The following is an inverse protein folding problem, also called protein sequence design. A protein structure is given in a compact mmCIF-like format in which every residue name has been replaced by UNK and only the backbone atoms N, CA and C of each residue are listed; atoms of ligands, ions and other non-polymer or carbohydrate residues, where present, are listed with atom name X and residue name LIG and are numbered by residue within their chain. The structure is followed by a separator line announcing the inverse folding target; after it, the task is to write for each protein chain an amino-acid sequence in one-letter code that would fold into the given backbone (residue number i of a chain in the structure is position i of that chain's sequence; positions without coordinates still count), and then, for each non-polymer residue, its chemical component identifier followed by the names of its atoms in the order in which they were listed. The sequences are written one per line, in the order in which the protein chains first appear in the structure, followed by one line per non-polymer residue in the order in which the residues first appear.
data_IF_218348316451
#
_entry.id   IF_218348316451
#
_cell.length_a   1.000
_cell.length_b   1.000
_cell.length_c   1.000
_cell.angle_alpha   90.00
_cell.angle_beta   90.00
_cell.angle_gamma   90.00
#
_symmetry.space_group_name_H-M   'P 1'
#
loop_
_entity.id
_entity.type
_entity.pdbx_description
1 polymer ?
#
# COMPACT_ATOMS: atom_id res chain seq x y z
N UNK A 1 1.20 20.64 19.60
CA UNK A 1 2.17 20.71 19.42
C UNK A 1 3.13 19.69 19.59
N UNK A 2 3.76 18.80 18.60
CA UNK A 2 4.31 18.16 18.05
C UNK A 2 5.90 18.58 18.62
N UNK A 3 6.50 17.56 19.39
CA UNK A 3 8.19 18.60 19.99
C UNK A 3 8.92 18.07 18.74
N UNK A 4 8.95 19.08 17.78
CA UNK A 4 10.24 18.98 16.92
C UNK A 4 11.77 18.19 17.54
N UNK A 5 12.19 18.25 18.67
CA UNK A 5 13.02 17.49 19.47
C UNK A 5 13.06 15.64 19.57
N UNK A 6 11.35 15.61 20.06
CA UNK A 6 11.52 14.18 19.76
C UNK A 6 10.98 13.47 18.68
N UNK A 7 10.65 13.84 17.86
CA UNK A 7 10.86 13.82 16.28
C UNK A 7 12.02 13.32 15.82
N UNK A 8 12.77 14.68 15.66
CA UNK A 8 14.33 14.17 15.18
C UNK A 8 15.08 12.93 16.00
N UNK A 9 15.05 12.79 16.77
CA UNK A 9 15.38 11.44 17.91
C UNK A 9 15.02 10.48 17.83
N UNK A 10 13.49 10.11 17.30
CA UNK A 10 13.03 8.90 17.13
C UNK A 10 12.51 8.29 15.70
N UNK A 11 12.55 9.11 14.84
CA UNK A 11 12.51 8.86 13.47
C UNK A 11 14.06 8.55 12.96
N UNK A 12 15.14 8.58 13.22
CA UNK A 12 16.06 7.48 12.84
C UNK A 12 15.91 6.18 13.14
N UNK A 13 15.86 6.20 14.38
CA UNK A 13 15.66 5.13 15.19
C UNK A 13 14.56 3.56 14.64
N UNK A 14 13.50 4.52 13.71
CA UNK A 14 12.68 3.40 13.14
C UNK A 14 13.20 3.61 11.76
N UNK A 15 13.53 4.27 11.20
CA UNK A 15 13.35 4.10 9.98
C UNK A 15 13.94 2.83 8.86
N UNK A 16 15.10 2.29 9.83
CA UNK A 16 15.03 1.15 8.93
C UNK A 16 14.15 0.04 9.21
N UNK A 17 13.85 -0.23 10.25
CA UNK A 17 12.42 -0.74 10.35
C UNK A 17 11.15 -0.48 9.82
N UNK A 18 10.90 0.95 9.50
CA UNK A 18 9.72 1.26 8.76
C UNK A 18 10.06 1.03 7.29
N UNK A 19 11.38 1.14 6.79
CA UNK A 19 11.32 0.99 5.41
C UNK A 19 11.71 -0.33 4.85
N UNK A 20 11.85 -1.72 6.03
CA UNK A 20 11.97 -2.99 5.65
C UNK A 20 10.27 -3.53 5.82
N UNK A 21 9.68 -3.07 6.86
CA UNK A 21 8.44 -3.37 7.78
C UNK A 21 7.12 -2.85 6.56
N UNK A 22 6.97 -1.64 6.10
CA UNK A 22 6.11 -1.12 5.75
C UNK A 22 6.55 -0.36 4.37
N UNK A 23 7.30 0.16 4.24
CA UNK A 23 7.25 0.96 2.77
C UNK A 23 6.70 0.34 1.86
N UNK A 24 7.60 -1.18 1.61
CA UNK A 24 7.22 -2.25 0.43
C UNK A 24 5.48 -2.77 0.17
N UNK A 25 4.96 -2.40 1.48
CA UNK A 25 3.17 -2.27 1.42
C UNK A 25 2.52 -0.75 0.50
N UNK A 26 3.66 0.21 0.04
CA UNK A 26 3.06 1.59 0.07
C UNK A 26 2.94 1.92 -1.40
N UNK A 27 2.83 0.91 -2.52
CA UNK A 27 3.36 0.87 -3.89
C UNK A 27 1.98 1.41 -4.44
N UNK A 28 1.12 1.08 -4.00
CA UNK A 28 -0.11 1.01 -4.06
C UNK A 28 -1.03 2.56 -3.99
N UNK A 29 -1.07 2.87 -2.92
CA UNK A 29 -1.45 3.58 -2.30
C UNK A 29 -0.43 5.14 -2.76
N UNK A 30 0.95 5.20 -2.69
CA UNK A 30 1.55 6.37 -3.14
C UNK A 30 1.18 6.40 -4.77
N UNK A 31 0.62 5.88 -5.38
CA UNK A 31 0.06 6.23 -6.95
C UNK A 31 -1.27 6.16 -6.93
N UNK A 32 -1.79 5.45 -6.09
CA UNK A 32 -3.60 5.35 -6.87
C UNK A 32 -4.17 6.30 -5.69
N UNK A 33 -3.67 7.06 -4.65
CA UNK A 33 -4.16 7.71 -3.31
C UNK A 33 -5.29 6.23 -2.56
N UNK A 34 -5.99 7.11 -2.10
CA UNK A 34 -6.91 6.50 -1.23
C UNK A 34 -7.94 5.65 -2.14
N UNK A 35 -7.40 4.42 -1.65
CA UNK A 35 -8.53 3.36 -2.42
C UNK A 35 -9.52 2.42 -1.42
N UNK A 36 -9.94 3.69 -0.16
CA UNK A 36 -10.73 3.18 1.08
C UNK A 36 -10.36 1.88 1.58
N UNK A 37 -11.31 0.77 1.57
CA UNK A 37 -11.18 -0.96 2.18
C UNK A 37 -9.79 -1.55 1.15
N UNK A 38 -10.24 -1.12 0.16
CA UNK A 38 -9.26 -2.04 -0.96
C UNK A 38 -7.75 -1.50 -0.86
N UNK A 39 -7.46 -0.57 -0.01
CA UNK A 39 -6.14 -0.33 0.01
C UNK A 39 -5.39 -1.13 1.19
N UNK A 40 -6.04 -2.25 1.73
CA UNK A 40 -5.71 -3.30 2.61
C UNK A 40 -4.88 -4.19 1.34
N UNK A 41 -5.54 -4.64 0.70
CA UNK A 41 -5.06 -5.41 -0.46
C UNK A 41 -4.46 -5.13 -1.59
N UNK A 42 -4.36 -3.62 -1.96
CA UNK A 42 -3.32 -2.98 -2.39
C UNK A 42 -1.93 -3.07 -1.73
N UNK A 43 -2.55 -3.00 -0.42
CA UNK A 43 -0.84 -2.94 0.56
C UNK A 43 -0.09 -4.25 0.32
N UNK A 44 -1.18 -5.13 0.71
CA UNK A 44 -0.50 -6.63 0.05
C UNK A 44 -0.16 -6.84 -1.06
N UNK A 45 -0.85 -6.67 -1.61
CA UNK A 45 -0.18 -6.48 -3.51
C UNK A 45 0.74 -5.89 -3.77
N UNK A 46 1.49 -4.76 -2.95
CA UNK A 46 2.29 -4.13 -3.42
C UNK A 46 3.64 -4.93 -2.47
N UNK A 47 3.30 -5.22 -1.39
CA UNK A 47 4.38 -6.26 -0.29
C UNK A 47 4.90 -6.96 -1.20
N UNK A 48 3.83 -7.81 -2.04
CA UNK A 48 4.11 -9.48 -2.87
C UNK A 48 5.08 -8.86 -3.77
N UNK A 49 4.50 -7.86 -4.48
CA UNK A 49 5.06 -7.08 -5.81
C UNK A 49 6.77 -6.61 -5.81
N UNK A 50 6.92 -6.41 -4.02
CA UNK A 50 8.42 -5.79 -3.98
C UNK A 50 9.27 -6.48 -3.34
N UNK A 51 8.95 -7.62 -2.78
CA UNK A 51 9.44 -8.30 -1.66
C UNK A 51 9.70 -9.88 -2.18
N UNK A 52 10.91 -10.35 -2.09
CA UNK A 52 11.21 -11.16 -3.09
C UNK A 52 10.28 -12.93 -2.36
N UNK A 53 10.01 -13.66 -2.70
CA UNK A 53 9.60 -14.78 -2.39
C UNK A 53 10.05 -15.31 -1.59
N UNK A 54 11.60 -15.41 -1.34
CA UNK A 54 12.45 -16.10 -0.46
C UNK A 54 12.19 -15.48 0.74
N UNK A 55 12.16 -14.19 0.60
CA UNK A 55 12.57 -13.55 1.76
C UNK A 55 11.15 -12.94 2.69
N UNK A 56 10.04 -13.22 1.84
CA UNK A 56 8.56 -13.70 2.73
C UNK A 56 7.63 -14.97 3.23
N UNK A 57 9.37 -16.17 2.76
CA UNK A 57 9.17 -17.61 3.07
C UNK A 57 8.67 -17.49 4.82
N UNK A 58 8.10 -18.32 5.25
CA UNK A 58 7.84 -18.50 6.98
C UNK A 58 7.54 -16.98 7.73
N UNK A 59 7.73 -15.53 7.21
CA UNK A 59 7.15 -14.33 7.74
C UNK A 59 5.52 -14.22 8.05
N UNK A 60 4.98 -13.76 8.87
CA UNK A 60 3.68 -12.92 9.06
C UNK A 60 3.52 -11.65 8.49
N UNK A 61 2.94 -11.85 7.93
CA UNK A 61 2.34 -10.47 7.42
C UNK A 61 0.90 -9.70 7.88
N UNK A 62 0.97 -8.59 8.43
CA UNK A 62 0.18 -8.03 9.91
C UNK A 62 -0.49 -7.33 8.66
N UNK A 63 -1.81 -7.55 9.11
CA UNK A 63 -3.07 -6.36 7.95
C UNK A 63 -3.96 -5.70 9.21
N UNK A 64 -4.37 -4.86 8.68
CA UNK A 64 -5.02 -3.85 10.20
C UNK A 64 -5.87 -2.46 8.57
N UNK A 65 -7.66 -3.03 9.11
CA UNK A 65 -8.31 -2.21 8.26
C UNK A 65 -9.33 -1.48 9.74
N UNK A 66 -9.39 -0.24 9.26
CA UNK A 66 -10.50 0.62 9.99
C UNK A 66 -11.52 1.48 9.62
N UNK A 67 -12.90 1.18 9.90
CA UNK A 67 -14.18 1.81 9.42
C UNK A 67 -14.10 3.47 10.36
N UNK A 68 -14.65 4.72 9.63
CA UNK A 68 -15.00 5.37 10.90
C UNK A 68 -16.37 5.35 11.42
N UNK A 69 -16.93 4.18 10.92
CA UNK A 69 -18.30 4.02 12.23
C UNK A 69 -18.12 2.82 12.99
N UNK A 70 -17.05 2.55 13.44
CA UNK A 70 -16.74 2.07 14.77
C UNK A 70 -16.24 0.55 14.20
N UNK A 71 -15.90 0.02 13.34
CA UNK A 71 -15.39 -1.24 12.79
C UNK A 71 -13.82 -1.51 12.51
N UNK A 72 -13.37 -1.84 13.04
CA UNK A 72 -11.76 -2.57 12.75
C UNK A 72 -11.48 -4.06 12.51
N UNK A 73 -10.88 -4.05 12.08
CA UNK A 73 -10.22 -5.62 12.18
C UNK A 73 -8.47 -6.08 11.82
N UNK A 74 -8.03 -6.75 12.62
CA UNK A 74 -6.59 -6.85 12.74
C UNK A 74 -6.11 -8.57 12.50
N UNK A 75 -5.78 -8.64 11.79
CA UNK A 75 -4.97 -10.64 11.43
C UNK A 75 -3.77 -10.57 10.28
N UNK A 76 -3.55 -11.44 10.95
CA UNK A 76 -1.75 -12.26 10.01
C UNK A 76 -2.59 -13.10 9.67
N UNK A 77 -1.35 -12.99 8.32
CA UNK A 77 -1.29 -14.20 7.25
C UNK A 77 0.02 -14.29 7.49
N UNK A 78 0.38 -15.99 7.34
CA UNK A 78 1.63 -16.57 7.46
C UNK A 78 1.90 -17.48 6.18
N UNK A 79 2.98 -16.80 5.14
CA UNK A 79 3.64 -17.15 4.57
C UNK A 79 4.05 -18.38 4.23
N UNK A 80 3.49 -19.68 3.83
CA UNK A 80 3.62 -20.96 3.59
C UNK A 80 4.22 -21.21 2.34
N UNK A 81 3.96 -20.61 1.29
CA UNK A 81 4.71 -21.01 -0.13
C UNK A 81 4.81 -19.98 -0.81
N UNK A 82 5.63 -20.24 -1.97
CA UNK A 82 5.97 -19.27 -2.51
C UNK A 82 4.86 -18.21 -3.04
N UNK A 83 5.40 -17.00 -3.38
CA UNK A 83 4.62 -15.91 -3.63
C UNK A 83 4.88 -15.17 -5.47
N UNK A 84 5.68 -16.23 -5.68
CA UNK A 84 6.09 -15.59 -7.60
C UNK A 84 5.25 -15.66 -8.06
N UNK A 85 4.63 -16.86 -8.15
CA UNK A 85 3.52 -16.72 -9.30
C UNK A 85 2.31 -15.73 -8.86
N UNK A 86 1.99 -15.35 -7.62
CA UNK A 86 0.96 -14.34 -7.44
C UNK A 86 1.57 -12.62 -7.71
N UNK A 87 2.93 -12.99 -7.16
CA UNK A 87 3.30 -11.34 -8.10
C UNK A 87 3.75 -11.39 -9.69
N UNK A 88 4.02 -12.50 -10.17
CA UNK A 88 3.92 -12.63 -11.93
C UNK A 88 2.77 -11.98 -12.21
N UNK A 89 1.82 -12.93 -11.80
CA UNK A 89 0.13 -12.44 -12.39
C UNK A 89 -0.14 -11.67 -12.15
N UNK A 90 0.22 -10.69 -11.20
CA UNK A 90 -0.17 -8.86 -10.45
C UNK A 90 0.06 -8.37 -11.38
N UNK A 91 1.71 -8.42 -12.02
CA UNK A 91 2.25 -7.79 -12.76
C UNK A 91 2.18 -6.23 -12.51
N UNK A 92 2.42 -6.15 -10.63
CA UNK A 92 1.49 -4.54 -10.15
C UNK A 92 2.79 -3.01 -10.35
N UNK A 93 4.29 -3.31 -10.48
CA UNK A 93 4.80 -2.31 -10.80
C UNK A 93 5.04 -1.41 -11.55
N UNK A 94 4.80 -2.64 -13.20
CA UNK A 94 4.68 -2.32 -14.46
C UNK A 94 3.24 -1.62 -14.54
N UNK A 95 2.68 -1.91 -14.22
CA UNK A 95 0.78 -1.50 -14.42
C UNK A 95 1.07 0.16 -13.82
N UNK A 96 1.39 0.04 -12.52
CA UNK A 96 1.69 1.13 -11.75
C UNK A 96 2.01 2.40 -12.66
N UNK A 97 3.47 2.07 -13.07
CA UNK A 97 4.46 3.02 -13.87
C UNK A 97 3.67 3.34 -15.22
N UNK A 98 2.74 2.54 -15.93
CA UNK A 98 2.08 3.08 -17.06
C UNK A 98 0.70 3.59 -16.99
N UNK A 99 0.53 3.96 -15.34
CA UNK A 99 -0.86 4.88 -15.48
C UNK A 99 -0.50 6.23 -15.92
N UNK A 100 -1.23 6.49 -16.89
CA UNK A 100 -1.76 7.69 -17.51
C UNK A 100 -1.50 9.02 -16.69
N UNK A 101 -0.77 10.15 -16.85
CA UNK A 101 -1.03 11.24 -15.96
C UNK A 101 -1.52 11.84 -16.72
N UNK A 102 -2.83 12.90 -16.21
CA UNK A 102 -3.57 13.72 -17.23
C UNK A 102 -3.64 15.27 -16.26
N UNK A 103 -3.85 16.04 -17.03
CA UNK A 103 -4.04 17.96 -16.10
C UNK A 103 -5.14 17.33 -15.54
N UNK A 104 -4.96 18.48 -14.15
CA UNK A 104 -6.41 18.64 -13.19
C UNK A 104 -7.87 19.11 -14.18
N UNK A 105 -7.69 19.19 -15.34
CA UNK A 105 -8.90 19.92 -16.46
C UNK A 105 -9.38 18.27 -16.18
N UNK A 106 -8.67 17.87 -17.00
CA UNK A 106 -9.34 16.48 -17.66
C UNK A 106 -9.65 15.66 -16.74
N UNK A 107 -9.75 15.78 -16.02
CA UNK A 107 -10.03 14.72 -14.71
C UNK A 107 -11.80 15.77 -14.06
N UNK A 108 -11.24 16.88 -14.47
CA UNK A 108 -12.99 17.93 -13.31
C UNK A 108 -13.62 17.38 -14.82
N UNK A 109 -13.20 17.57 -16.06
CA UNK A 109 -14.24 17.31 -17.23
C UNK A 109 -14.93 16.01 -16.78
N UNK A 110 -14.34 14.63 -16.39
CA UNK A 110 -14.36 13.41 -16.14
C UNK A 110 -15.71 13.35 -15.12
N UNK A 111 -15.12 13.80 -13.87
CA UNK A 111 -16.07 13.68 -12.73
C UNK A 111 -17.44 14.52 -13.03
N UNK A 112 -17.35 15.84 -14.31
CA UNK A 112 -18.94 16.29 -14.58
C UNK A 112 -19.62 15.39 -15.38
N UNK A 113 -19.06 14.34 -16.11
CA UNK A 113 -19.76 13.29 -17.11
C UNK A 113 -20.36 12.72 -15.54
N UNK A 114 -19.65 12.31 -14.42
CA UNK A 114 -19.94 11.04 -14.28
C UNK A 114 -21.61 11.25 -13.25
N UNK A 115 -21.45 12.62 -13.23
CA UNK A 115 -22.60 13.64 -12.11
C UNK A 115 -23.56 13.62 -13.06
N UNK A 116 -23.73 13.07 -14.35
CA UNK A 116 -24.72 13.42 -15.41
C UNK A 116 -25.67 11.73 -15.87
N UNK A 117 -25.57 10.94 -14.77
CA UNK A 117 -25.68 9.60 -14.55
C UNK A 117 -26.52 9.54 -13.25
#
# INVERSE_FOLDING_TARGET
MTDKTIDKTFIPLVKEIYKNSVEPGLACAKRCGNMYTGSLYGGLASLLSRVDSDTLQNKRVSLFAYGSGCAASFFALKVVGSTKEISEKLNLLPRLADMKVVPCQEYVEAMKVCRRV
#
